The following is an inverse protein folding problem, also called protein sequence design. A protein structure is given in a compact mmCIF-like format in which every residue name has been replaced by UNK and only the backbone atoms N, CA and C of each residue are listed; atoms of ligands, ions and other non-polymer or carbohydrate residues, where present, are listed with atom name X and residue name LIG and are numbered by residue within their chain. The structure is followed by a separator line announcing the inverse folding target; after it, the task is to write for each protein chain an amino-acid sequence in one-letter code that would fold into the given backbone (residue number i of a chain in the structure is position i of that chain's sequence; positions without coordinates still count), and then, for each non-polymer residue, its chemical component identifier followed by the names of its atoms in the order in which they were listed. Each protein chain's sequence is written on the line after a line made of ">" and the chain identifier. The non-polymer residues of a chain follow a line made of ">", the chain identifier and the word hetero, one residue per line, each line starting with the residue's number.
data_IF_659593131798
#
_entry.id   IF_659593131798
#
_cell.length_a   1.000
_cell.length_b   1.000
_cell.length_c   1.000
_cell.angle_alpha   90.00
_cell.angle_beta   90.00
_cell.angle_gamma   90.00
#
_symmetry.space_group_name_H-M   'P 1'
#
loop_
_entity.id
_entity.type
_entity.pdbx_description
1 polymer ?
#
# COMPACT_ATOMS: atom_id res chain seq x y z
N UNK A 1 16.47 4.32 34.90
CA UNK A 1 15.13 4.82 35.00
C UNK A 1 14.68 4.84 33.48
N UNK A 2 13.92 3.91 32.42
CA UNK A 2 13.64 4.49 31.37
C UNK A 2 12.66 5.51 31.48
N UNK A 3 12.51 6.51 30.84
CA UNK A 3 11.46 7.97 30.82
C UNK A 3 10.11 7.59 30.86
N UNK A 4 9.59 6.21 30.40
CA UNK A 4 8.46 5.66 30.72
C UNK A 4 7.70 5.09 31.79
N UNK A 5 8.79 4.47 32.21
CA UNK A 5 8.87 3.98 33.57
C UNK A 5 9.09 5.10 34.52
N UNK A 6 9.80 6.02 34.58
CA UNK A 6 9.71 7.37 35.55
C UNK A 6 8.34 7.88 35.84
N UNK A 7 7.31 8.16 34.35
CA UNK A 7 6.43 8.48 34.17
C UNK A 7 5.07 7.48 35.27
N UNK A 8 5.48 6.67 34.59
CA UNK A 8 4.21 5.62 35.10
C UNK A 8 5.06 4.27 36.00
N UNK A 9 4.79 5.23 37.74
CA UNK A 9 5.55 3.82 38.56
C UNK A 9 5.25 2.05 38.35
N UNK A 10 4.01 1.66 37.84
CA UNK A 10 3.98 0.44 37.73
C UNK A 10 4.35 -0.04 36.66
N UNK A 11 4.95 0.71 36.03
CA UNK A 11 5.54 -0.13 34.54
C UNK A 11 7.40 -0.70 35.36
N UNK A 12 7.54 -0.66 36.69
CA UNK A 12 9.12 -0.58 37.06
C UNK A 12 9.21 -2.35 37.03
N UNK A 13 8.32 -3.04 37.50
CA UNK A 13 8.55 -4.49 37.52
C UNK A 13 8.76 -4.80 36.00
N UNK A 14 8.40 -4.22 35.43
CA UNK A 14 9.02 -4.85 33.76
C UNK A 14 10.13 -4.19 32.81
N UNK A 15 10.33 -2.77 33.71
CA UNK A 15 11.60 -1.69 32.97
C UNK A 15 12.65 -2.33 32.01
N UNK A 16 13.12 -3.64 32.77
CA UNK A 16 14.10 -4.55 32.20
C UNK A 16 13.97 -5.22 30.58
N UNK A 17 12.35 -5.59 30.31
CA UNK A 17 11.79 -5.72 29.06
C UNK A 17 11.49 -4.91 28.35
N UNK A 18 11.33 -3.82 28.80
CA UNK A 18 10.81 -1.99 28.02
C UNK A 18 12.41 -1.76 27.65
N UNK A 19 13.63 -1.91 27.95
CA UNK A 19 14.68 -1.51 28.01
C UNK A 19 15.14 -2.42 26.67
N UNK A 20 15.11 -3.93 26.83
CA UNK A 20 15.71 -4.67 26.03
C UNK A 20 15.01 -4.46 24.66
N UNK A 21 13.48 -4.23 24.33
CA UNK A 21 12.48 -3.73 23.71
C UNK A 21 12.84 -2.42 22.70
N UNK A 22 13.51 -1.80 23.55
CA UNK A 22 14.02 -0.23 22.93
C UNK A 22 15.26 -0.55 22.22
N UNK A 23 16.20 -1.50 23.07
CA UNK A 23 17.32 -2.07 22.53
C UNK A 23 17.48 -2.78 21.33
N UNK A 24 16.34 -3.48 20.93
CA UNK A 24 16.08 -4.32 19.85
C UNK A 24 15.73 -3.15 18.89
N UNK A 25 14.81 -2.33 18.93
CA UNK A 25 14.11 -1.52 17.77
C UNK A 25 15.13 -0.50 17.47
N UNK A 26 16.18 0.18 18.46
CA UNK A 26 17.15 0.64 17.57
C UNK A 26 18.74 0.00 17.45
N UNK A 27 18.46 -1.06 17.28
CA UNK A 27 19.95 -2.38 16.98
C UNK A 27 19.05 -2.68 15.14
N UNK A 28 17.51 -2.64 15.25
CA UNK A 28 16.75 -3.00 14.44
C UNK A 28 17.00 -1.77 13.40
N UNK A 29 16.75 -0.22 13.74
CA UNK A 29 16.93 0.31 12.30
C UNK A 29 18.16 0.74 12.25
N UNK A 30 19.49 0.63 13.21
CA UNK A 30 20.72 0.90 12.59
C UNK A 30 20.60 -0.49 11.50
N UNK A 31 20.68 -1.74 11.48
CA UNK A 31 20.75 -2.55 10.65
C UNK A 31 20.32 -2.48 9.34
N UNK A 32 18.44 -1.99 9.23
CA UNK A 32 18.14 -1.64 8.29
C UNK A 32 18.82 -0.33 7.66
N UNK A 33 19.50 0.37 8.28
CA UNK A 33 20.10 1.71 7.31
C UNK A 33 21.56 1.41 7.50
N UNK A 34 22.17 -0.10 7.53
CA UNK A 34 23.39 -0.33 7.10
C UNK A 34 24.25 0.78 8.05
N UNK A 35 24.32 0.75 9.41
CA UNK A 35 24.67 1.33 10.46
C UNK A 35 24.71 3.18 10.50
N UNK A 36 24.00 3.20 9.50
CA UNK A 36 23.63 4.69 9.12
C UNK A 36 24.33 5.27 8.03
N UNK A 37 24.87 4.59 7.13
CA UNK A 37 24.72 5.35 5.45
C UNK A 37 23.85 5.47 4.80
N UNK A 38 22.76 5.39 5.20
CA UNK A 38 21.64 5.44 4.39
C UNK A 38 20.26 6.03 5.80
N UNK A 39 19.49 6.84 5.91
CA UNK A 39 18.39 6.85 6.45
C UNK A 39 17.27 6.11 6.60
N UNK A 40 15.92 6.12 7.56
CA UNK A 40 15.21 5.59 7.48
C UNK A 40 14.23 5.62 6.37
N UNK A 41 14.13 6.75 5.98
CA UNK A 41 13.26 7.20 4.79
C UNK A 41 13.86 6.49 3.64
N UNK A 42 15.44 6.84 3.61
CA UNK A 42 15.83 6.42 2.03
C UNK A 42 15.55 4.78 2.15
N UNK A 43 15.79 3.74 3.55
CA UNK A 43 15.38 2.32 3.32
C UNK A 43 14.14 2.53 3.09
N UNK A 44 13.15 3.42 3.12
CA UNK A 44 11.54 3.42 2.56
C UNK A 44 11.54 3.78 1.31
N UNK A 45 12.38 4.27 0.59
CA UNK A 45 12.31 4.15 -1.28
C UNK A 45 12.03 3.50 -2.00
N UNK A 46 11.04 2.19 -1.26
CA UNK A 46 11.10 1.15 -2.17
C UNK A 46 10.07 1.44 -3.15
N UNK A 47 9.34 1.73 -3.11
CA UNK A 47 8.14 2.60 -3.86
C UNK A 47 8.58 3.20 -5.04
N UNK A 48 9.78 3.89 -5.04
CA UNK A 48 10.43 4.84 -6.08
C UNK A 48 11.54 3.62 -7.19
N UNK A 49 12.02 2.29 -6.48
CA UNK A 49 12.23 1.57 -7.32
C UNK A 49 11.63 0.27 -7.81
N UNK A 50 10.78 -0.31 -6.79
CA UNK A 50 9.67 -1.48 -7.25
C UNK A 50 8.48 -0.99 -8.03
N UNK A 51 7.44 -1.43 -8.95
CA UNK A 51 6.36 -1.68 -9.55
C UNK A 51 6.80 -0.97 -10.77
N UNK A 52 6.02 -0.63 -11.47
CA UNK A 52 5.66 0.02 -13.24
C UNK A 52 6.48 1.67 -13.31
N UNK A 53 7.49 1.83 -13.64
CA UNK A 53 7.74 3.43 -13.45
C UNK A 53 8.49 4.05 -15.26
N UNK A 54 7.57 4.87 -15.68
CA UNK A 54 7.79 5.88 -16.38
C UNK A 54 9.14 6.50 -16.60
N UNK A 55 10.42 6.26 -17.19
CA UNK A 55 11.68 7.26 -17.15
C UNK A 55 11.25 8.70 -18.17
N UNK A 56 11.83 9.58 -18.10
CA UNK A 56 11.80 11.37 -18.34
C UNK A 56 12.41 10.69 -20.16
N UNK A 57 12.63 9.67 -20.56
CA UNK A 57 12.91 9.60 -21.84
C UNK A 57 11.46 8.37 -22.52
N UNK A 58 10.52 8.49 -21.69
CA UNK A 58 9.04 7.25 -22.16
C UNK A 58 9.17 6.24 -21.93
N UNK A 59 10.86 6.00 -21.78
CA UNK A 59 10.85 4.15 -21.07
C UNK A 59 10.59 3.76 -20.14
N UNK A 60 9.55 2.36 -20.29
CA UNK A 60 8.81 1.98 -19.03
C UNK A 60 10.09 0.50 -18.11
N UNK A 61 9.86 0.49 -16.89
CA UNK A 61 10.67 -0.24 -16.41
C UNK A 61 9.98 -0.86 -14.97
N UNK A 62 9.60 -1.91 -15.24
CA UNK A 62 9.00 -2.87 -14.06
C UNK A 62 9.91 -3.48 -13.64
N UNK A 63 10.05 -3.43 -12.03
CA UNK A 63 10.83 -4.30 -10.93
C UNK A 63 9.79 -4.97 -9.93
N UNK A 64 9.87 -6.12 -9.42
CA UNK A 64 9.54 -6.71 -8.45
C UNK A 64 10.38 -7.70 -7.86
N UNK A 65 10.25 -7.65 -6.65
CA UNK A 65 10.50 -8.74 -5.82
C UNK A 65 10.12 -10.28 -5.51
N UNK A 66 11.02 -11.48 -6.32
CA UNK A 66 10.43 -12.79 -6.50
C UNK A 66 11.41 -13.53 -6.09
N UNK A 67 11.95 -13.86 -4.83
CA UNK A 67 13.16 -14.82 -4.54
C UNK A 67 13.12 -15.90 -5.20
N UNK A 68 11.74 -16.64 -4.94
CA UNK A 68 11.55 -17.90 -5.63
C UNK A 68 10.91 -18.35 -6.85
N UNK A 69 10.69 -17.41 -7.62
CA UNK A 69 10.76 -17.43 -9.11
C UNK A 69 11.67 -17.66 -9.84
N UNK A 70 11.58 -18.65 -10.78
CA UNK A 70 12.18 -19.52 -12.04
C UNK A 70 12.43 -18.56 -13.15
N UNK A 71 10.84 -18.18 -13.21
CA UNK A 71 10.32 -17.21 -14.93
C UNK A 71 9.67 -16.25 -13.96
N UNK A 72 9.59 -14.96 -14.89
CA UNK A 72 8.54 -13.91 -14.89
C UNK A 72 7.95 -13.88 -16.17
N UNK A 73 6.64 -12.97 -16.04
CA UNK A 73 6.56 -12.74 -17.27
C UNK A 73 5.39 -11.64 -17.04
N UNK A 74 5.85 -10.40 -18.06
CA UNK A 74 4.75 -9.35 -17.88
C UNK A 74 3.53 -9.62 -19.10
N UNK A 75 2.38 -9.74 -18.49
CA UNK A 75 1.04 -10.05 -19.36
C UNK A 75 0.19 -9.06 -19.56
N UNK A 76 -0.75 -9.01 -20.26
CA UNK A 76 -1.78 -7.65 -20.32
C UNK A 76 -2.40 -7.66 -21.47
N UNK A 77 -3.40 -6.59 -21.76
CA UNK A 77 -4.18 -6.10 -22.61
C UNK A 77 -3.08 -6.09 -24.29
N UNK A 78 -2.37 -5.15 -23.91
CA UNK A 78 -1.24 -5.34 -25.10
C UNK A 78 -1.00 -6.12 -25.65
N UNK A 79 -0.62 -7.33 -24.74
CA UNK A 79 -0.57 -8.57 -25.64
C UNK A 79 -1.39 -9.90 -25.26
N UNK A 80 -3.03 -9.49 -25.87
CA UNK A 80 -4.01 -10.51 -25.52
C UNK A 80 -3.62 -11.43 -24.04
N UNK A 81 -3.04 -10.91 -23.26
CA UNK A 81 -2.49 -11.56 -21.88
C UNK A 81 -1.88 -13.04 -22.04
N UNK A 82 -1.02 -13.21 -23.32
CA UNK A 82 -0.09 -14.05 -23.42
C UNK A 82 1.55 -14.56 -23.00
N UNK A 83 1.58 -15.60 -22.59
CA UNK A 83 2.89 -15.59 -21.67
C UNK A 83 4.00 -15.71 -23.24
N UNK A 84 4.41 -14.66 -23.30
CA UNK A 84 5.33 -14.24 -24.54
C UNK A 84 7.11 -14.28 -23.99
N UNK A 85 7.95 -14.65 -24.62
CA UNK A 85 9.32 -14.40 -24.41
C UNK A 85 10.06 -12.68 -24.68
N UNK A 86 9.14 -12.49 -25.67
CA UNK A 86 9.55 -10.77 -25.65
C UNK A 86 9.28 -9.74 -24.23
N UNK A 87 8.18 -10.39 -23.50
CA UNK A 87 7.62 -9.46 -22.19
C UNK A 87 8.51 -10.75 -21.00
N UNK A 88 9.54 -11.28 -21.29
CA UNK A 88 9.94 -12.10 -20.19
C UNK A 88 10.77 -10.60 -19.10
N UNK A 89 10.73 -10.75 -17.98
CA UNK A 89 11.34 -10.08 -17.15
C UNK A 89 12.92 -10.48 -16.40
N UNK A 90 13.94 -10.13 -16.82
CA UNK A 90 15.19 -10.80 -16.60
C UNK A 90 15.81 -10.50 -14.83
N UNK A 91 15.79 -11.42 -14.19
CA UNK A 91 16.78 -11.87 -12.96
C UNK A 91 18.00 -10.48 -12.69
N UNK A 92 17.92 -9.31 -11.87
CA UNK A 92 18.84 -8.66 -12.04
C UNK A 92 19.95 -8.63 -11.13
N UNK A 93 19.40 -9.26 -9.50
CA UNK A 93 19.93 -9.29 -8.68
C UNK A 93 20.11 -10.53 -8.01
N UNK A 94 21.28 -11.56 -6.97
CA UNK A 94 20.90 -12.21 -6.68
C UNK A 94 19.67 -12.54 -5.30
N UNK A 95 19.69 -11.44 -5.13
CA UNK A 95 18.68 -11.38 -3.82
C UNK A 95 17.20 -11.49 -4.25
N UNK A 96 16.85 -11.12 -5.70
CA UNK A 96 15.26 -11.87 -6.01
C UNK A 96 15.11 -10.68 -6.71
N UNK A 97 15.54 -9.58 -7.20
CA UNK A 97 14.79 -8.71 -8.25
C UNK A 97 14.33 -8.99 -9.57
N UNK A 98 13.16 -8.73 -10.17
CA UNK A 98 13.21 -8.89 -11.82
C UNK A 98 12.91 -7.99 -12.31
N UNK A 99 13.27 -7.13 -13.46
CA UNK A 99 13.30 -6.38 -14.25
C UNK A 99 12.97 -6.56 -15.52
N UNK A 100 12.24 -5.83 -16.04
CA UNK A 100 11.92 -5.93 -17.51
C UNK A 100 11.68 -3.78 -18.21
N UNK A 101 12.46 -4.00 -19.09
CA UNK A 101 12.38 -2.81 -19.56
C UNK A 101 12.10 -2.66 -21.15
N UNK A 102 10.60 -1.88 -21.44
CA UNK A 102 9.79 -1.77 -22.35
C UNK A 102 9.83 -0.30 -23.00
N UNK A 103 10.04 -0.43 -25.08
CA UNK A 103 9.93 0.87 -24.89
C UNK A 103 8.49 1.86 -24.57
N UNK A 104 8.66 3.29 -24.91
CA UNK A 104 7.09 3.99 -24.77
C UNK A 104 5.60 3.37 -25.16
N UNK A 105 6.14 3.22 -26.29
CA UNK A 105 5.07 2.63 -27.48
C UNK A 105 4.39 1.23 -26.89
N UNK A 106 5.09 0.45 -25.81
CA UNK A 106 4.54 -1.01 -25.69
C UNK A 106 3.51 -0.71 -24.33
N UNK A 107 3.35 0.31 -23.47
CA UNK A 107 2.45 0.18 -22.45
C UNK A 107 1.33 1.47 -23.01
N UNK A 108 0.13 1.57 -22.33
CA UNK A 108 -0.21 3.02 -22.59
C UNK A 108 -1.10 3.12 -21.36
N UNK A 109 -1.32 4.20 -21.37
CA UNK A 109 -2.28 4.46 -19.76
C UNK A 109 -3.74 4.12 -20.20
N UNK A 110 -3.97 2.93 -19.00
CA UNK A 110 -5.30 2.22 -19.17
C UNK A 110 -4.85 0.85 -19.22
N UNK A 111 -4.02 1.07 -20.20
CA UNK A 111 -3.79 -0.77 -20.17
C UNK A 111 -3.50 -1.74 -18.65
N UNK A 112 -3.97 -2.90 -18.67
CA UNK A 112 -4.42 -3.59 -18.34
C UNK A 112 -3.36 -4.61 -17.76
N UNK A 113 -2.88 -5.35 -16.85
CA UNK A 113 -1.31 -5.97 -16.70
C UNK A 113 -1.59 -6.72 -15.69
N UNK A 114 -0.45 -7.66 -15.78
CA UNK A 114 -0.54 -8.83 -14.42
C UNK A 114 0.89 -9.20 -14.75
N UNK A 115 1.77 -10.12 -13.93
CA UNK A 115 2.82 -11.04 -13.70
C UNK A 115 2.51 -12.02 -14.04
N UNK A 116 2.52 -13.05 -14.74
CA UNK A 116 2.58 -14.74 -15.03
C UNK A 116 4.00 -15.25 -14.04
N UNK A 117 3.90 -15.86 -13.19
CA UNK A 117 5.36 -16.09 -12.27
C UNK A 117 4.86 -18.14 -12.26
N UNK A 118 6.27 -18.13 -13.01
CA UNK A 118 6.68 -19.59 -12.51
C UNK A 118 7.30 -20.03 -11.57
N UNK A 119 7.40 -21.06 -10.31
CA UNK A 119 8.16 -21.52 -9.58
C UNK A 119 7.95 -22.73 -9.47
N UNK A 120 9.08 -23.15 -8.92
CA UNK A 120 9.36 -24.75 -8.79
C UNK A 120 8.78 -25.89 -9.32
N UNK A 121 7.51 -26.36 -8.90
CA UNK A 121 6.54 -26.92 -9.46
C UNK A 121 5.49 -26.53 -10.11
N UNK A 122 5.14 -25.21 -10.17
CA UNK A 122 3.77 -24.40 -10.55
C UNK A 122 4.22 -22.91 -10.99
N UNK A 123 2.88 -22.46 -11.11
CA UNK A 123 2.70 -20.88 -11.97
C UNK A 123 1.89 -20.40 -11.44
N UNK A 124 1.40 -19.12 -11.92
CA UNK A 124 0.14 -18.12 -11.63
C UNK A 124 0.07 -16.90 -11.92
N UNK A 125 -0.65 -16.24 -12.08
CA UNK A 125 -0.67 -14.90 -12.37
C UNK A 125 -1.13 -14.05 -10.89
N UNK A 126 -0.32 -13.01 -11.05
CA UNK A 126 0.10 -12.15 -9.96
C UNK A 126 -0.29 -10.78 -10.33
N UNK A 127 -1.30 -10.26 -9.37
CA UNK A 127 -1.01 -8.43 -9.34
C UNK A 127 0.09 -8.16 -9.16
N UNK A 128 1.30 -7.16 -9.68
CA UNK A 128 2.35 -6.77 -9.08
C UNK A 128 2.39 -6.09 -7.68
N UNK A 129 3.17 -6.49 -6.58
CA UNK A 129 2.93 -6.37 -5.09
C UNK A 129 3.06 -4.25 -5.03
N UNK A 130 3.47 -4.18 -6.27
CA UNK A 130 4.06 -2.06 -6.08
C UNK A 130 2.74 -1.79 -6.86
N UNK A 131 1.52 -1.82 -7.38
CA UNK A 131 1.06 -1.51 -8.31
C UNK A 131 0.24 -0.60 -7.46
N UNK A 132 0.25 1.05 -8.43
CA UNK A 132 -0.47 1.91 -7.52
C UNK A 132 -1.79 2.12 -8.27
N UNK A 133 -2.29 1.05 -9.25
CA UNK A 133 -3.41 1.52 -9.55
C UNK A 133 -3.85 -0.48 -10.19
N UNK A 134 -5.44 -0.65 -9.50
CA UNK A 134 -5.60 -1.97 -9.49
C UNK A 134 -7.16 -1.52 -9.82
N UNK A 135 -7.46 -2.57 -10.62
CA UNK A 135 -9.04 -2.04 -11.03
C UNK A 135 -9.93 -3.10 -11.02
N UNK A 136 -10.93 -3.94 -10.65
CA UNK A 136 -11.99 -4.64 -11.00
C UNK A 136 -12.67 -4.83 -12.48
N UNK A 137 -12.51 -5.98 -12.97
CA UNK A 137 -13.32 -5.69 -14.65
C UNK A 137 -15.17 -6.28 -14.52
N UNK A 138 -15.70 -5.43 -14.17
CA UNK A 138 -16.79 -5.33 -13.72
C UNK A 138 -17.71 -6.50 -14.19
N UNK A 139 -17.47 -7.33 -15.55
CA UNK A 139 -18.52 -8.39 -16.56
C UNK A 139 -17.83 -9.55 -15.74
N UNK A 140 -16.40 -9.69 -15.18
CA UNK A 140 -15.58 -10.86 -14.96
C UNK A 140 -15.52 -10.91 -13.39
N UNK A 141 -15.52 -9.73 -12.43
CA UNK A 141 -15.02 -9.85 -11.56
C UNK A 141 -13.37 -9.61 -11.06
N UNK A 142 -12.61 -9.90 -12.21
CA UNK A 142 -11.15 -10.55 -12.19
C UNK A 142 -10.32 -9.15 -11.58
N UNK A 143 -9.70 -8.95 -11.06
CA UNK A 143 -9.02 -7.29 -10.68
C UNK A 143 -7.32 -7.28 -11.88
N UNK A 144 -7.16 -6.62 -12.28
CA UNK A 144 -5.83 -6.39 -12.90
C UNK A 144 -5.42 -5.28 -12.25
N UNK A 145 -3.29 -4.61 -12.20
CA UNK A 145 -3.35 -3.75 -12.06
C UNK A 145 -3.47 -2.93 -13.91
N UNK A 146 -3.50 -1.83 -13.43
CA UNK A 146 -3.38 -0.72 -14.48
C UNK A 146 -2.19 0.44 -14.74
N UNK A 147 -1.98 0.76 -15.57
CA UNK A 147 -0.95 1.66 -16.20
C UNK A 147 -1.44 2.60 -16.08
N UNK A 148 -1.21 3.44 -14.61
CA UNK A 148 -1.68 4.70 -14.52
C UNK A 148 -0.87 6.10 -14.47
N UNK A 149 -0.99 6.22 -15.89
CA UNK A 149 -0.13 7.66 -16.62
C UNK A 149 -1.19 8.56 -16.67
N UNK A 150 -1.60 9.00 -16.55
CA UNK A 150 -2.67 10.32 -16.96
C UNK A 150 -1.72 11.54 -17.71
N UNK A 151 -2.39 11.97 -18.99
CA UNK A 151 -1.72 13.41 -19.63
C UNK A 151 -1.47 14.45 -18.86
N UNK A 152 -1.90 14.78 -17.66
CA UNK A 152 -1.99 15.53 -16.90
C UNK A 152 -2.28 14.71 -15.43
N UNK A 153 -1.40 14.85 -14.42
CA UNK A 153 -0.68 14.45 -13.02
C UNK A 153 -1.08 15.36 -12.14
N UNK A 154 -2.02 14.94 -11.28
CA UNK A 154 -2.88 15.43 -9.97
C UNK A 154 -1.41 16.42 -9.79
N UNK A 155 -1.49 17.91 -9.41
CA UNK A 155 -0.35 18.40 -8.74
C UNK A 155 -1.21 19.49 -7.46
N UNK A 156 -0.90 18.98 -6.14
CA UNK A 156 -1.56 19.51 -5.08
C UNK A 156 -1.16 21.07 -4.72
N UNK A 157 -2.31 21.96 -4.44
CA UNK A 157 -2.94 23.32 -4.62
C UNK A 157 -2.47 23.67 -3.19
N UNK A 158 -2.72 23.20 -1.86
CA UNK A 158 -2.91 23.26 -1.05
C UNK A 158 -2.05 22.66 0.35
N UNK A 159 -1.32 23.88 0.51
CA UNK A 159 -0.40 23.10 2.13
C UNK A 159 -1.47 22.43 2.92
N UNK A 160 -0.73 21.62 3.86
CA UNK A 160 -1.27 20.62 4.96
C UNK A 160 -1.77 21.68 5.70
N UNK A 161 -2.32 21.62 6.82
CA UNK A 161 -2.88 22.14 7.85
C UNK A 161 -1.85 22.31 8.91
N UNK A 162 -1.34 23.60 9.67
CA UNK A 162 -0.57 23.23 10.75
C UNK A 162 -0.30 22.53 11.89
N UNK A 163 0.11 22.50 12.15
CA UNK A 163 0.42 21.81 13.73
C UNK A 163 -0.15 22.40 14.49
N UNK A 164 -1.74 22.07 15.60
CA UNK A 164 -2.17 22.80 16.41
C UNK A 164 -2.29 22.38 17.18
N UNK A 165 -2.36 23.08 18.93
CA UNK A 165 -2.19 22.37 20.04
C UNK A 165 -3.47 21.95 20.40
N UNK A 166 -4.89 22.97 19.44
CA UNK A 166 -6.06 22.11 19.73
C UNK A 166 -6.37 20.49 19.53
N UNK A 167 -7.59 20.03 20.51
CA UNK A 167 -7.75 18.71 20.63
C UNK A 167 -7.63 18.03 18.89
N UNK A 168 -7.54 16.67 18.34
CA UNK A 168 -8.31 16.02 17.45
C UNK A 168 -10.02 16.35 17.29
N UNK A 169 -10.64 16.78 16.56
CA UNK A 169 -12.18 16.48 16.47
C UNK A 169 -11.97 15.56 15.37
N UNK A 170 -11.94 14.20 15.42
CA UNK A 170 -12.44 13.38 13.93
C UNK A 170 -13.45 13.04 13.50
N UNK A 171 -13.71 13.11 11.77
CA UNK A 171 -15.12 12.67 11.55
C UNK A 171 -14.37 11.16 11.09
N UNK A 172 -14.69 10.00 11.31
CA UNK A 172 -14.24 8.98 10.82
C UNK A 172 -15.34 8.87 9.59
N UNK A 173 -14.66 8.35 8.29
CA UNK A 173 -15.59 8.08 7.45
C UNK A 173 -15.27 7.38 6.45
N UNK A 174 -16.03 6.54 5.83
CA UNK A 174 -16.24 5.63 4.69
C UNK A 174 -16.66 5.75 3.29
N UNK A 175 -15.64 6.26 2.30
CA UNK A 175 -16.06 6.77 1.14
C UNK A 175 -17.13 6.06 0.03
N UNK A 176 -16.83 5.01 -0.31
CA UNK A 176 -18.13 4.62 -0.33
C UNK A 176 -19.59 4.08 -0.50
N UNK A 177 -19.73 4.22 1.31
CA UNK A 177 -20.90 4.58 1.74
C UNK A 177 -21.89 6.09 2.47
N UNK A 178 -20.90 7.32 1.52
CA UNK A 178 -20.88 8.26 2.23
C UNK A 178 -22.02 9.20 1.39
N UNK A 179 -23.07 8.03 0.72
CA UNK A 179 -24.69 8.79 -0.10
C UNK A 179 -25.66 8.14 0.17
N UNK A 180 -26.48 8.99 0.19
CA UNK A 180 -27.90 7.93 -0.32
C UNK A 180 -28.17 7.52 -0.84
N UNK A 181 -27.87 7.48 -1.57
CA UNK A 181 -28.04 6.43 -2.77
C UNK A 181 -27.88 4.80 -2.44
N UNK A 182 -28.49 4.02 -2.61
CA UNK A 182 -28.02 2.25 -2.73
C UNK A 182 -26.90 1.97 -3.92
N UNK A 183 -25.81 2.86 -3.47
CA UNK A 183 -25.00 2.76 -4.89
C UNK A 183 -23.23 3.03 -3.90
N UNK A 184 -22.17 2.32 -4.46
CA UNK A 184 -20.87 2.76 -4.19
C UNK A 184 -20.38 4.15 -4.24
N UNK A 185 -20.56 5.12 -3.84
CA UNK A 185 -20.14 6.17 -3.69
C UNK A 185 -18.97 6.72 -4.08
N UNK A 186 -18.38 8.15 -4.70
CA UNK A 186 -17.52 8.32 -5.28
C UNK A 186 -16.00 9.61 -4.30
N UNK A 187 -14.81 9.20 -4.63
CA UNK A 187 -13.94 10.59 -4.16
C UNK A 187 -14.47 11.77 -4.40
N UNK A 188 -14.78 12.04 -5.77
CA UNK A 188 -15.24 12.89 -5.94
C UNK A 188 -16.70 13.67 -5.43
N UNK A 189 -17.35 12.91 -5.32
CA UNK A 189 -18.72 12.91 -4.50
C UNK A 189 -18.48 13.44 -3.11
N UNK A 190 -17.86 12.68 -2.16
CA UNK A 190 -17.30 13.39 -0.88
C UNK A 190 -16.58 14.34 -0.99
N UNK A 191 -15.56 14.89 -1.85
CA UNK A 191 -15.19 15.48 -1.85
C UNK A 191 -16.01 17.55 -1.98
N UNK A 192 -17.07 17.19 -2.94
CA UNK A 192 -17.71 18.00 -2.93
C UNK A 192 -19.20 17.94 -2.38
N UNK A 193 -19.77 17.07 -1.90
CA UNK A 193 -20.38 17.21 -1.32
C UNK A 193 -20.84 17.00 0.37
N UNK A 194 -19.75 16.34 0.86
CA UNK A 194 -19.08 15.77 2.46
C UNK A 194 -18.65 16.54 3.01
N UNK A 195 -17.25 16.86 2.40
CA UNK A 195 -16.19 17.56 2.58
C UNK A 195 -16.59 18.84 3.47
N UNK A 196 -17.14 19.94 3.10
CA UNK A 196 -18.13 21.16 3.30
C UNK A 196 -18.71 20.88 4.50
N UNK A 197 -19.66 19.94 4.53
CA UNK A 197 -20.52 19.68 6.00
C UNK A 197 -19.66 19.47 7.13
N UNK A 198 -18.79 18.75 6.56
CA UNK A 198 -17.76 18.05 7.64
C UNK A 198 -17.01 19.26 8.39
N UNK A 199 -16.47 20.02 7.33
CA UNK A 199 -15.64 21.22 8.38
C UNK A 199 -16.39 22.10 8.80
N UNK A 200 -18.22 22.33 8.46
CA UNK A 200 -19.48 23.17 9.04
C UNK A 200 -19.25 23.16 9.95
N UNK A 201 -19.76 21.62 10.48
CA UNK A 201 -19.84 21.12 12.04
C UNK A 201 -18.42 21.04 13.00
N UNK A 202 -17.24 21.61 12.25
CA UNK A 202 -16.06 22.16 13.60
C UNK A 202 -15.82 20.76 13.70
N UNK A 203 -15.15 20.32 12.90
CA UNK A 203 -14.24 19.01 12.90
C UNK A 203 -13.41 19.39 12.17
N UNK A 204 -11.77 19.17 12.88
CA UNK A 204 -10.47 19.45 11.85
C UNK A 204 -9.33 18.24 11.42
N UNK A 205 -10.69 17.03 11.48
CA UNK A 205 -9.35 15.86 11.41
C UNK A 205 -10.54 15.20 10.42
N UNK A 206 -10.19 14.53 8.95
CA UNK A 206 -11.25 13.21 8.98
C UNK A 206 -10.46 12.09 9.26
N UNK A 207 -10.58 10.85 9.18
CA UNK A 207 -10.30 9.69 9.42
C UNK A 207 -10.98 8.84 8.34
N UNK A 208 -10.01 8.62 6.81
CA UNK A 208 -10.63 8.10 5.86
C UNK A 208 -10.14 6.50 5.79
N UNK A 209 -11.31 5.75 6.18
CA UNK A 209 -11.18 3.82 6.07
C UNK A 209 -11.04 3.85 4.47
N UNK A 210 -10.56 2.48 4.78
CA UNK A 210 -10.71 1.37 3.15
C UNK A 210 -10.27 2.36 1.94
N UNK A 211 -9.09 2.79 2.22
CA UNK A 211 -8.14 3.07 1.00
C UNK A 211 -7.61 2.46 0.33
N UNK A 212 -6.89 1.38 1.00
CA UNK A 212 -6.20 0.62 0.57
C UNK A 212 -6.88 -0.45 -0.58
N UNK A 213 -6.64 -0.71 -1.60
CA UNK A 213 -7.22 -1.73 -2.41
C UNK A 213 -7.74 -2.98 -1.51
N UNK A 214 -9.08 -3.63 -1.52
CA UNK A 214 -9.52 -4.55 -1.02
C UNK A 214 -10.58 -5.40 -1.96
N UNK A 215 -10.30 -6.25 -2.12
CA UNK A 215 -11.42 -6.88 -3.21
C UNK A 215 -12.70 -7.34 -2.63
N UNK A 216 -12.66 -7.32 -1.09
CA UNK A 216 -14.09 -7.95 -0.28
C UNK A 216 -14.67 -6.55 -0.13
N UNK A 217 -15.91 -6.05 -1.03
CA UNK A 217 -16.33 -4.80 -0.01
C UNK A 217 -16.64 -4.97 1.41
N UNK A 218 -17.81 -6.26 1.45
CA UNK A 218 -18.27 -6.31 2.38
C UNK A 218 -16.80 -6.51 4.25
N UNK A 219 -16.01 -6.60 3.51
CA UNK A 219 -14.77 -6.53 4.44
C UNK A 219 -14.54 -4.67 5.12
N UNK A 220 -15.27 -3.78 4.68
CA UNK A 220 -15.19 -2.32 5.33
C UNK A 220 -13.41 -1.85 4.84
N UNK A 221 -12.85 -1.91 4.17
CA UNK A 221 -11.10 -1.99 3.94
C UNK A 221 -10.82 -3.18 4.48
N UNK A 222 -10.58 -4.11 5.52
CA UNK A 222 -10.30 -4.59 6.51
C UNK A 222 -9.29 -6.24 5.41
N UNK A 223 -9.60 -6.19 4.57
CA UNK A 223 -9.12 -7.25 3.39
C UNK A 223 -8.45 -6.69 2.88
N UNK A 224 -7.24 -6.31 3.02
CA UNK A 224 -6.22 -5.36 1.92
C UNK A 224 -5.51 -6.25 0.99
N UNK A 225 -5.61 -6.44 -0.09
CA UNK A 225 -5.10 -6.95 -1.62
C UNK A 225 -3.88 -6.26 -2.13
N UNK A 226 -3.89 -4.85 -2.43
CA UNK A 226 -2.99 -4.37 -3.08
C UNK A 226 -2.63 -3.05 -2.03
N UNK A 227 -1.41 -3.50 -1.67
CA UNK A 227 -1.22 -1.90 -0.60
C UNK A 227 -0.94 -0.47 -1.09
N UNK A 228 -0.67 -0.62 -2.20
CA UNK A 228 -0.16 0.66 -2.86
C UNK A 228 -1.17 1.36 -4.10
N UNK A 229 -2.43 0.51 -3.71
CA UNK A 229 -3.50 1.10 -4.78
C UNK A 229 -4.65 1.68 -3.95
N UNK A 230 -5.00 3.10 -3.91
CA UNK A 230 -6.27 3.44 -3.65
C UNK A 230 -7.44 2.76 -4.09
N UNK A 231 -8.34 2.35 -3.59
CA UNK A 231 -9.60 1.84 -3.88
C UNK A 231 -10.03 2.01 -5.02
N UNK A 232 -9.94 1.20 -6.07
CA UNK A 232 -10.74 1.63 -7.51
C UNK A 232 -12.11 2.07 -7.63
N UNK A 233 -12.90 1.42 -6.55
CA UNK A 233 -14.24 1.29 -6.84
C UNK A 233 -15.09 2.96 -6.29
N UNK A 234 -14.04 3.72 -5.71
CA UNK A 234 -14.55 4.99 -5.37
C UNK A 234 -13.90 6.20 -6.19
N UNK A 235 -13.04 5.79 -7.09
CA UNK A 235 -12.48 6.67 -8.54
C UNK A 235 -10.93 6.40 -8.99
N UNK A 236 -10.39 7.31 -9.11
CA UNK A 236 -8.75 7.40 -9.41
C UNK A 236 -7.79 7.73 -8.32
N UNK A 237 -6.52 7.29 -8.15
CA UNK A 237 -5.56 7.69 -7.44
C UNK A 237 -5.68 9.48 -7.42
N UNK A 238 -5.65 10.56 -8.67
CA UNK A 238 -5.91 11.57 -8.63
C UNK A 238 -7.45 12.15 -8.46
N UNK A 239 -8.01 11.59 -8.27
CA UNK A 239 -9.85 11.97 -7.41
C UNK A 239 -9.27 12.17 -6.26
N UNK A 240 -8.54 10.91 -5.34
CA UNK A 240 -8.35 10.54 -3.94
C UNK A 240 -7.41 12.24 -3.55
N UNK A 241 -6.11 12.09 -4.39
CA UNK A 241 -5.98 13.67 -3.98
C UNK A 241 -5.81 14.82 -4.04
N UNK A 242 -7.23 14.69 -5.12
CA UNK A 242 -8.15 15.94 -5.16
C UNK A 242 -9.06 16.27 -4.15
N UNK A 243 -9.56 14.93 -3.47
CA UNK A 243 -10.20 14.77 -2.05
C UNK A 243 -9.05 15.29 -0.97
N UNK A 244 -8.17 15.11 -0.97
CA UNK A 244 -7.12 15.46 0.29
C UNK A 244 -7.00 16.74 -0.03
N UNK A 245 -6.23 17.61 -1.11
CA UNK A 245 -5.85 18.79 -1.31
C UNK A 245 -7.42 19.55 -1.00
N UNK A 246 -8.27 18.94 -1.15
CA UNK A 246 -9.94 20.20 -0.84
C UNK A 246 -9.92 19.85 0.88
N UNK A 247 -9.59 18.89 1.46
CA UNK A 247 -9.57 18.62 2.76
C UNK A 247 -8.69 19.83 3.40
N UNK A 248 -7.47 19.91 2.78
CA UNK A 248 -6.08 20.48 3.27
C UNK A 248 -6.63 22.60 2.91
N UNK A 249 -7.64 22.64 1.93
CA UNK A 249 -8.17 23.77 1.76
C UNK A 249 -9.10 24.18 2.77
N UNK A 250 -9.69 23.37 3.22
CA UNK A 250 -10.49 23.48 4.62
C UNK A 250 -10.19 23.44 6.15
N UNK A 251 -8.48 23.33 5.72
CA UNK A 251 -7.95 23.12 7.00
C UNK A 251 -8.42 21.86 7.86
N UNK A 252 -8.99 20.39 6.97
CA UNK A 252 -9.22 19.71 7.84
C UNK A 252 -7.74 18.84 7.66
N UNK A 253 -7.32 17.98 9.01
CA UNK A 253 -6.46 16.83 8.58
C UNK A 253 -6.80 15.49 7.67
N UNK A 254 -6.39 14.79 7.32
CA UNK A 254 -6.85 13.97 6.46
C UNK A 254 -5.44 12.89 7.02
N UNK A 255 -6.14 12.09 8.07
CA UNK A 255 -5.57 10.77 8.52
C UNK A 255 -6.32 9.24 7.68
N UNK A 256 -5.06 8.79 7.34
CA UNK A 256 -5.65 7.49 6.47
C UNK A 256 -5.77 6.17 7.91
N UNK A 257 -6.99 5.53 7.52
CA UNK A 257 -6.78 4.24 7.70
C UNK A 257 -5.47 3.17 7.07
N UNK A 258 -4.27 2.47 7.96
CA UNK A 258 -3.45 1.62 7.59
C UNK A 258 -3.52 -0.11 7.81
N UNK A 259 -3.85 -0.35 7.28
CA UNK A 259 -3.69 -1.88 7.81
C UNK A 259 -2.63 -2.52 7.17
N UNK A 260 -2.44 -2.71 8.24
CA UNK A 260 -0.68 -3.43 8.22
C UNK A 260 -0.64 -4.94 9.06
N UNK A 261 -1.73 -4.94 10.23
CA UNK A 261 -2.02 -5.95 10.93
C UNK A 261 -1.77 -7.34 10.07
N UNK A 262 -2.40 -7.29 8.79
CA UNK A 262 -2.89 -8.77 8.12
C UNK A 262 -2.80 -8.45 6.59
N UNK A 263 -3.01 -9.45 5.76
CA UNK A 263 -3.61 -9.14 4.31
C UNK A 263 -4.03 -10.46 4.35
N UNK A 264 -5.32 -9.87 2.82
CA UNK A 264 -5.95 -11.42 2.23
C UNK A 264 -4.94 -12.63 2.14
N UNK A 265 -5.78 -13.46 1.85
CA UNK A 265 -5.43 -14.96 1.40
C UNK A 265 -5.53 -15.04 0.26
N UNK A 266 -6.20 -14.14 -0.62
CA UNK A 266 -5.81 -14.55 -2.44
C UNK A 266 -4.88 -14.02 -2.80
N UNK A 267 -4.74 -15.15 -3.64
CA UNK A 267 -3.34 -15.66 -4.50
C UNK A 267 -3.04 -14.99 -5.73
N UNK A 268 -4.00 -14.49 -5.87
CA UNK A 268 -4.02 -13.83 -7.54
C UNK A 268 -3.73 -12.66 -7.56
N UNK A 269 -4.76 -12.31 -6.39
CA UNK A 269 -5.23 -10.05 -6.42
C UNK A 269 -4.46 -9.80 -4.84
N UNK A 270 -3.79 -10.57 -4.04
CA UNK A 270 -3.05 -10.29 -3.11
C UNK A 270 -1.85 -11.02 -3.07
N UNK A 271 -1.16 -11.03 -1.73
CA UNK A 271 0.27 -11.19 -1.63
C UNK A 271 0.34 -12.74 -1.29
N UNK A 272 -0.88 -13.78 -1.05
CA UNK A 272 -0.27 -15.06 -0.57
C UNK A 272 -0.16 -15.55 -2.04
N UNK A 273 1.40 -16.45 -1.06
CA UNK A 273 1.93 -17.36 -2.20
C UNK A 273 2.50 -16.63 -3.42
N UNK A 274 2.94 -15.52 -3.29
CA UNK A 274 3.15 -14.06 -4.25
C UNK A 274 4.27 -15.46 -5.28
N UNK A 275 5.60 -15.51 -4.86
CA UNK A 275 6.58 -16.03 -5.50
C UNK A 275 6.39 -18.09 -5.28
N UNK A 276 4.98 -18.72 -5.21
CA UNK A 276 5.28 -19.71 -4.91
C UNK A 276 5.70 -19.93 -3.55
N UNK A 277 6.05 -19.50 -2.86
CA UNK A 277 6.18 -19.39 -1.52
C UNK A 277 4.99 -19.09 -0.71
N UNK A 278 4.35 -19.29 0.71
CA UNK A 278 3.41 -19.27 1.83
C UNK A 278 4.70 -18.15 2.44
N UNK A 279 5.90 -17.87 2.21
CA UNK A 279 6.84 -17.19 3.51
C UNK A 279 7.07 -16.08 2.94
N UNK A 280 7.04 -15.25 1.51
CA UNK A 280 7.64 -14.36 1.49
C UNK A 280 7.23 -13.03 2.06
N UNK A 281 5.95 -12.56 2.35
CA UNK A 281 5.59 -11.96 3.06
C UNK A 281 5.32 -12.28 4.97
N UNK A 282 5.01 -13.78 4.29
CA UNK A 282 3.93 -13.89 5.85
C UNK A 282 4.58 -14.63 6.59
N UNK A 283 4.73 -15.15 7.85
CA UNK A 283 5.14 -16.54 8.77
C UNK A 283 4.80 -17.65 8.13
N UNK A 284 5.67 -18.59 8.71
CA UNK A 284 4.83 -20.10 8.37
C UNK A 284 3.76 -20.54 9.23
N UNK A 285 3.31 -22.17 9.02
CA UNK A 285 2.58 -22.59 9.53
C UNK A 285 1.20 -22.07 10.15
N UNK A 286 0.60 -22.10 10.86
CA UNK A 286 -0.11 -21.41 11.76
C UNK A 286 -0.06 -20.48 12.31
N UNK A 287 1.22 -19.47 12.50
CA UNK A 287 1.89 -18.53 12.75
C UNK A 287 1.33 -17.23 11.66
N UNK A 288 1.58 -18.09 10.45
CA UNK A 288 1.41 -17.18 9.02
C UNK A 288 -0.21 -16.71 9.13
N UNK A 289 -1.09 -17.62 9.99
CA UNK A 289 -2.52 -17.49 9.56
C UNK A 289 -3.34 -16.97 11.13
N UNK A 290 -4.40 -15.67 10.78
CA UNK A 290 -5.11 -15.24 11.67
C UNK A 290 -6.56 -16.09 11.57
N UNK A 291 -6.82 -16.86 12.61
CA UNK A 291 -8.18 -17.65 12.16
C UNK A 291 -9.08 -16.93 12.36
N UNK A 292 -9.42 -15.73 13.12
CA UNK A 292 -10.67 -15.19 13.27
C UNK A 292 -11.04 -14.38 12.09
N UNK A 293 -10.12 -14.18 11.44
CA UNK A 293 -10.08 -12.92 10.64
C UNK A 293 -9.94 -13.50 8.58
N UNK A 294 -9.63 -15.08 8.90
CA UNK A 294 -9.39 -15.93 7.86
C UNK A 294 -8.35 -15.26 7.09
N UNK A 295 -7.50 -14.62 7.41
CA UNK A 295 -6.22 -14.11 6.66
C UNK A 295 -5.02 -14.32 7.06
N UNK A 296 -3.75 -13.81 6.79
CA UNK A 296 -2.10 -13.78 6.79
C UNK A 296 -1.70 -12.85 7.21
N UNK A 297 -0.62 -13.51 8.05
CA UNK A 297 -0.12 -12.49 9.14
C UNK A 297 1.42 -12.34 8.40
N UNK A 298 1.86 -10.95 8.56
CA UNK A 298 3.11 -11.06 8.04
C UNK A 298 4.13 -11.10 8.66
N UNK A 299 5.39 -11.61 8.23
CA UNK A 299 6.38 -11.76 9.16
C UNK A 299 7.49 -10.72 9.18
N UNK A 300 7.22 -9.92 9.94
CA UNK A 300 7.62 -8.12 10.40
C UNK A 300 9.17 -8.34 10.95
N UNK A 301 9.89 -9.69 11.20
CA UNK A 301 10.98 -10.12 11.15
C UNK A 301 12.19 -9.86 10.17
N UNK A 302 11.11 -9.87 8.32
CA UNK A 302 12.35 -10.02 7.11
C UNK A 302 12.48 -8.62 6.95
N UNK A 303 13.68 -8.48 6.38
CA UNK A 303 13.55 -6.84 5.81
C UNK A 303 13.32 -6.48 4.37
N UNK A 304 12.65 -7.74 4.04
CA UNK A 304 12.02 -7.45 2.81
C UNK A 304 10.68 -6.55 3.01
N UNK A 305 9.94 -7.77 3.95
CA UNK A 305 8.45 -7.16 5.00
C UNK A 305 8.46 -5.95 4.74
N UNK A 306 9.72 -5.91 5.91
CA UNK A 306 9.79 -3.95 6.83
C UNK A 306 9.89 -3.18 5.42
N UNK A 307 10.94 -3.02 4.84
CA UNK A 307 11.12 -2.28 3.31
C UNK A 307 9.68 -2.47 2.63
N UNK A 308 8.81 -2.83 2.36
CA UNK A 308 7.42 -3.38 1.73
C UNK A 308 6.72 -2.00 2.49
N UNK A 309 6.38 -2.32 4.50
CA UNK A 309 5.45 -2.04 4.55
C UNK A 309 6.18 -0.37 4.92
N UNK A 310 7.09 0.35 5.44
CA UNK A 310 8.07 1.01 5.71
C UNK A 310 7.74 2.28 4.08
N UNK A 311 7.89 1.32 3.27
CA UNK A 311 7.58 2.27 2.02
C UNK A 311 6.46 2.61 1.86
N UNK A 312 5.15 1.54 1.73
CA UNK A 312 4.02 1.83 1.98
C UNK A 312 3.36 3.16 2.98
N UNK A 313 4.15 3.19 3.88
CA UNK A 313 3.57 4.31 4.70
C UNK A 313 4.30 5.28 4.26
N UNK A 314 5.86 5.82 3.45
CA UNK A 314 5.77 6.78 3.08
C UNK A 314 5.07 7.04 1.81
N UNK A 315 5.11 5.99 1.21
CA UNK A 315 4.31 6.25 0.15
C UNK A 315 3.09 6.80 -0.05
N UNK A 316 2.32 6.90 1.01
CA UNK A 316 0.66 7.53 1.61
C UNK A 316 1.01 8.68 1.82
N UNK A 317 2.29 8.89 2.44
CA UNK A 317 2.66 10.60 2.94
C UNK A 317 2.87 10.91 2.03
N UNK A 318 3.71 11.05 0.98
CA UNK A 318 4.30 11.57 -0.06
C UNK A 318 3.95 11.86 -1.21
N UNK A 319 2.75 10.74 -1.64
CA UNK A 319 2.29 10.67 -2.96
C UNK A 319 0.67 11.15 -3.05
N UNK A 320 0.12 11.02 -1.98
CA UNK A 320 -1.02 11.52 -1.20
C UNK A 320 -1.09 12.88 -0.61
N UNK A 321 -0.19 12.58 0.11
CA UNK A 321 0.21 13.97 1.18
C UNK A 321 -0.57 14.04 2.59
N UNK A 322 -1.37 12.65 2.98
CA UNK A 322 -1.50 12.33 4.12
C UNK A 322 -1.32 12.91 5.50
N UNK A 323 -1.81 12.92 6.29
CA UNK A 323 -1.04 14.17 7.65
C UNK A 323 -0.78 13.11 8.61
N UNK A 324 -1.23 11.35 8.25
CA UNK A 324 -0.97 10.63 9.19
C UNK A 324 -1.53 9.48 9.01
N UNK A 325 -1.73 8.15 9.93
CA UNK A 325 -2.33 7.16 10.14
C UNK A 325 -2.83 6.98 11.49
N UNK A 326 -3.90 6.13 11.16
CA UNK A 326 -4.62 5.26 12.55
C UNK A 326 -4.20 3.60 11.99
N UNK A 327 -2.68 2.92 12.59
CA UNK A 327 -2.85 1.38 12.43
C UNK A 327 -3.84 0.90 13.17
N UNK A 328 -4.53 -0.02 12.19
CA UNK A 328 -5.64 -1.05 12.30
C UNK A 328 -4.97 -2.52 12.76
N UNK A 329 -5.98 -2.82 14.24
CA UNK A 329 -5.68 -3.81 14.27
C UNK A 329 -4.17 -4.46 15.07
N UNK A 330 -3.62 -3.38 15.94
CA UNK A 330 -2.44 -3.08 16.56
C UNK A 330 -2.65 -4.58 17.94
N UNK A 331 -3.63 -4.81 18.43
CA UNK A 331 -3.59 -5.64 19.39
C UNK A 331 -3.37 -7.20 18.80
N UNK A 332 -3.69 -7.57 17.47
CA UNK A 332 -3.58 -8.45 17.16
C UNK A 332 -2.14 -9.39 17.27
#
# INVERSE_FOLDING_TARGET
>A
MTKIASNDPWLKPYEERIRRRMEFTHARERSLTQGGDISLEQFADGYLYYGLHRDERGCWTLREFLPGAQSVYLIGSFNDWQVMSVWKLKRIDDHGSWEIKVAEQALKHGDHYRLFVHWGHGCGERIPAWATRVVQDEQTGIFSAQVWDPKEAYTFRHARPSRSEEPLLIYECHIGMSSEEGKVNSYEAFRTDVLPRIAELGYNAIQIMAVQEHPYYGSFGYHVSSFFAPSSRFGTPDELKALIDEAHRLGLRVIMDLVHSHAVKNEVEGLAKYDGSRTLFFHEGPRGEHPAWDSLCFDYGRNNVVHFLLSNCKYWLEVFNFDGFRFDGVSS
#
